data_IF_780969650938
#
_entry.id   IF_780969650938
#
_cell.length_a   1.000
_cell.length_b   1.000
_cell.length_c   1.000
_cell.angle_alpha   90.00
_cell.angle_beta   90.00
_cell.angle_gamma   90.00
#
_symmetry.space_group_name_H-M   'P 1'
#
loop_
_entity.id
_entity.type
_entity.pdbx_description
1 polymer ?
#
# COMPACT_ATOMS: atom_id res chain seq x y z
N UNK A 1 -10.15 6.27 33.62
CA UNK A 1 -10.88 7.44 32.65
C UNK A 1 -12.03 6.92 32.39
N UNK A 2 -13.04 7.66 32.40
CA UNK A 2 -15.05 7.40 32.34
C UNK A 2 -14.72 7.18 30.52
N UNK A 3 -15.36 6.36 30.23
CA UNK A 3 -15.90 6.50 28.89
C UNK A 3 -16.78 7.60 28.50
N UNK A 4 -16.98 8.42 27.28
CA UNK A 4 -17.71 9.15 27.39
C UNK A 4 -18.25 9.16 25.78
N UNK A 5 -19.72 8.83 25.25
CA UNK A 5 -19.48 8.66 23.91
C UNK A 5 -20.21 10.39 23.05
N UNK A 6 -19.16 10.43 21.89
CA UNK A 6 -19.50 11.10 21.34
C UNK A 6 -20.91 12.71 21.33
N UNK A 7 -21.91 12.28 21.57
CA UNK A 7 -23.53 12.66 21.91
C UNK A 7 -23.18 13.33 22.67
N UNK A 8 -22.33 13.47 23.94
CA UNK A 8 -22.33 13.61 25.19
C UNK A 8 -21.62 14.81 25.38
N UNK A 9 -20.73 14.65 24.53
CA UNK A 9 -19.31 16.28 23.96
C UNK A 9 -20.35 17.16 23.71
N UNK A 10 -21.89 17.09 23.18
CA UNK A 10 -22.64 18.21 22.57
C UNK A 10 -21.76 18.93 21.58
N UNK A 11 -20.56 18.37 20.85
CA UNK A 11 -20.40 18.99 19.17
C UNK A 11 -20.77 19.26 18.86
N UNK A 12 -21.16 20.67 18.10
CA UNK A 12 -21.49 21.32 17.03
C UNK A 12 -20.85 20.59 15.77
N UNK A 13 -21.70 20.74 14.60
CA UNK A 13 -21.32 20.20 12.92
C UNK A 13 -20.06 19.02 13.42
N UNK A 14 -20.81 18.23 13.85
CA UNK A 14 -20.21 16.62 13.71
C UNK A 14 -20.58 15.88 12.41
N UNK A 15 -20.18 15.69 11.40
CA UNK A 15 -20.26 15.06 10.13
C UNK A 15 -21.57 14.04 10.67
N UNK A 16 -22.49 13.97 9.97
CA UNK A 16 -23.50 12.63 9.65
C UNK A 16 -22.82 11.43 10.12
N UNK A 17 -23.60 10.19 10.65
CA UNK A 17 -23.28 9.04 10.55
C UNK A 17 -23.27 8.32 9.21
N UNK A 18 -23.62 8.66 8.35
CA UNK A 18 -23.75 8.17 6.79
C UNK A 18 -22.05 8.53 5.85
N UNK A 19 -22.09 9.90 6.38
CA UNK A 19 -20.93 10.29 5.97
C UNK A 19 -19.53 10.08 6.22
N UNK A 20 -19.81 9.56 7.74
CA UNK A 20 -18.23 8.90 8.70
C UNK A 20 -18.34 7.64 8.17
N UNK A 21 -19.26 6.85 7.53
CA UNK A 21 -19.64 5.52 7.26
C UNK A 21 -19.10 5.26 6.16
N UNK A 22 -19.38 6.16 4.98
CA UNK A 22 -18.72 6.72 3.42
C UNK A 22 -17.53 7.03 3.66
N UNK A 23 -16.81 7.46 4.42
CA UNK A 23 -15.43 8.26 4.54
C UNK A 23 -14.52 6.96 5.36
N UNK A 24 -15.04 5.93 6.34
CA UNK A 24 -14.04 5.49 7.11
C UNK A 24 -13.41 4.29 6.10
N UNK A 25 -11.92 4.66 6.32
CA UNK A 25 -10.89 3.89 6.17
C UNK A 25 -10.72 3.96 5.00
N UNK A 26 -11.29 5.69 4.28
CA UNK A 26 -10.86 5.95 3.35
C UNK A 26 -9.80 7.22 3.54
N UNK A 27 -8.57 7.58 3.51
CA UNK A 27 -7.86 8.39 3.46
C UNK A 27 -7.76 9.18 2.21
N UNK A 28 -8.00 10.37 2.23
CA UNK A 28 -8.08 11.34 1.04
C UNK A 28 -7.43 12.70 1.33
N UNK A 29 -6.57 13.24 0.06
CA UNK A 29 -5.47 14.60 0.26
C UNK A 29 -5.37 15.01 -1.30
N UNK A 30 -4.90 15.98 -1.17
CA UNK A 30 -4.42 16.40 -2.89
C UNK A 30 -3.02 15.84 -2.92
N UNK A 31 -2.72 15.39 -4.12
CA UNK A 31 -1.49 14.94 -4.81
C UNK A 31 -0.62 16.17 -4.98
N UNK A 32 0.53 16.32 -4.47
CA UNK A 32 1.51 17.02 -4.94
C UNK A 32 2.63 16.20 -5.49
N UNK A 33 3.56 16.98 -6.51
CA UNK A 33 4.57 16.71 -7.22
C UNK A 33 5.69 17.80 -7.02
N UNK A 34 6.98 16.64 -7.28
CA UNK A 34 8.27 17.31 -7.37
C UNK A 34 9.46 16.47 -7.79
N UNK A 35 10.83 17.41 -8.14
CA UNK A 35 11.72 16.69 -8.96
C UNK A 35 12.59 15.86 -7.53
N UNK A 36 12.82 14.39 -7.86
CA UNK A 36 13.55 13.43 -6.99
C UNK A 36 14.80 14.33 -7.06
N UNK A 37 15.38 14.38 -5.70
CA UNK A 37 16.38 15.20 -5.47
C UNK A 37 17.99 14.52 -5.64
N UNK A 38 17.73 13.27 -6.65
CA UNK A 38 18.31 12.45 -7.15
C UNK A 38 18.68 12.24 -8.38
N UNK A 39 17.36 12.15 -9.09
CA UNK A 39 17.91 12.25 -10.16
C UNK A 39 17.11 13.15 -11.10
N UNK A 40 16.15 14.15 -10.23
CA UNK A 40 15.53 15.23 -11.06
C UNK A 40 14.15 14.83 -11.91
N UNK A 41 13.93 13.09 -11.80
CA UNK A 41 12.48 12.59 -12.61
C UNK A 41 11.55 13.13 -11.49
N UNK A 42 10.40 13.54 -12.24
CA UNK A 42 9.10 13.74 -11.66
C UNK A 42 8.42 12.57 -10.49
N UNK A 43 8.28 12.60 -9.35
CA UNK A 43 7.80 12.14 -8.32
C UNK A 43 6.28 12.75 -8.06
N UNK A 44 5.50 11.76 -7.30
CA UNK A 44 3.97 12.46 -7.01
C UNK A 44 3.51 11.63 -5.93
N UNK A 45 3.26 12.33 -4.85
CA UNK A 45 2.88 11.40 -3.69
C UNK A 45 1.34 12.07 -3.19
N UNK A 46 0.41 11.67 -2.18
CA UNK A 46 -0.40 12.30 -1.71
C UNK A 46 0.12 12.71 -0.01
N UNK A 47 -0.40 14.29 -0.16
CA UNK A 47 0.02 15.14 0.91
C UNK A 47 -0.58 14.80 2.19
N UNK A 48 0.22 14.59 3.25
CA UNK A 48 -0.67 14.32 4.43
C UNK A 48 -0.63 12.52 4.77
N UNK A 49 -0.37 12.00 3.57
CA UNK A 49 -0.92 10.54 3.53
C UNK A 49 0.12 9.33 3.23
N UNK A 50 1.01 9.90 2.68
CA UNK A 50 2.46 9.09 2.05
C UNK A 50 3.71 9.90 2.94
N UNK A 51 4.41 8.58 3.40
CA UNK A 51 5.42 9.34 4.24
C UNK A 51 6.54 8.36 3.49
N UNK A 52 6.81 7.84 2.46
CA UNK A 52 7.86 6.88 1.85
C UNK A 52 7.47 7.00 0.41
N UNK A 53 8.84 7.10 -0.24
CA UNK A 53 8.55 7.20 -2.14
C UNK A 53 9.61 6.65 -2.75
N UNK A 54 9.64 5.35 -3.80
CA UNK A 54 10.76 4.92 -4.27
C UNK A 54 10.50 5.73 -5.71
N UNK A 55 11.79 6.30 -5.91
CA UNK A 55 11.65 7.26 -7.30
C UNK A 55 11.58 6.03 -8.32
N UNK A 56 10.64 6.40 -9.28
CA UNK A 56 10.18 5.63 -10.45
C UNK A 56 11.20 5.22 -11.82
N UNK A 57 11.78 6.26 -11.24
CA UNK A 57 13.24 6.34 -12.43
C UNK A 57 14.70 6.00 -12.34
N UNK A 58 15.04 5.93 -10.76
CA UNK A 58 16.62 5.82 -10.43
C UNK A 58 16.07 4.55 -8.90
N UNK A 59 15.00 4.38 -8.52
CA UNK A 59 15.01 3.78 -7.44
C UNK A 59 15.49 4.15 -5.82
N UNK A 60 15.68 5.08 -5.78
CA UNK A 60 16.61 5.68 -4.52
C UNK A 60 14.93 6.07 -3.77
N UNK A 61 14.97 5.53 -2.41
CA UNK A 61 14.26 5.90 -1.49
C UNK A 61 13.78 7.13 -0.72
N UNK A 62 13.06 7.65 -1.00
CA UNK A 62 12.61 8.92 -0.22
C UNK A 62 12.05 8.81 1.15
N UNK A 63 12.47 9.94 2.00
CA UNK A 63 10.97 10.33 2.90
C UNK A 63 10.00 11.61 2.39
N UNK A 64 8.93 11.39 2.08
CA UNK A 64 8.32 12.48 1.35
C UNK A 64 7.07 13.24 2.87
N UNK A 65 7.26 14.70 3.23
CA UNK A 65 6.31 14.91 4.12
C UNK A 65 5.07 16.30 3.31
N UNK A 66 4.80 17.24 3.56
CA UNK A 66 4.03 18.06 3.51
C UNK A 66 4.07 18.34 2.06
N UNK A 67 5.48 18.93 1.68
CA UNK A 67 6.09 19.86 0.35
C UNK A 67 6.80 19.40 -0.15
N UNK A 68 8.20 18.49 0.34
CA UNK A 68 8.84 17.88 0.40
C UNK A 68 9.41 16.80 0.36
N UNK A 69 10.16 16.12 -0.65
CA UNK A 69 11.32 15.01 -0.35
C UNK A 69 12.53 14.87 -0.22
N UNK A 70 12.93 13.87 0.59
CA UNK A 70 14.13 13.95 0.80
C UNK A 70 15.10 12.85 0.92
N UNK A 71 15.91 13.36 0.49
CA UNK A 71 16.75 11.65 0.14
C UNK A 71 17.10 11.08 1.09
N UNK A 72 16.62 9.52 1.21
CA UNK A 72 17.03 8.52 2.53
C UNK A 72 18.46 7.73 1.67
N UNK A 73 17.69 7.21 1.14
CA UNK A 73 19.33 6.16 0.16
C UNK A 73 19.09 6.06 -1.46
N UNK A 74 20.25 6.65 -1.96
CA UNK A 74 20.27 7.44 -3.30
C UNK A 74 21.00 5.89 -3.98
N UNK A 75 19.86 5.13 -4.90
CA UNK A 75 20.63 4.32 -5.93
C UNK A 75 20.48 4.32 -7.12
N UNK A 76 21.58 3.74 -7.92
CA UNK A 76 22.10 4.17 -8.93
C UNK A 76 21.77 3.35 -10.56
N UNK A 77 20.45 2.41 -9.64
CA UNK A 77 19.70 1.34 -10.72
C UNK A 77 18.82 2.37 -11.58
N UNK A 78 19.21 3.05 -13.03
CA UNK A 78 18.59 3.61 -13.67
C UNK A 78 17.04 3.17 -14.60
N UNK A 79 16.85 1.89 -14.66
CA UNK A 79 16.18 1.98 -16.07
C UNK A 79 15.30 0.44 -15.79
N UNK A 80 15.43 -0.45 -14.88
CA UNK A 80 14.70 -1.81 -15.18
C UNK A 80 13.10 -1.71 -14.25
N UNK A 81 13.22 -0.85 -13.45
CA UNK A 81 11.75 -1.04 -12.40
C UNK A 81 10.38 -0.32 -13.52
N UNK A 82 10.35 0.10 -14.36
CA UNK A 82 9.15 0.40 -15.24
C UNK A 82 9.11 -0.55 -16.01
N UNK A 83 9.39 -1.42 -16.59
CA UNK A 83 9.09 -2.43 -17.75
C UNK A 83 9.04 -3.56 -16.43
N UNK A 84 8.74 -3.64 -15.28
CA UNK A 84 8.58 -4.90 -14.46
C UNK A 84 6.90 -4.95 -14.45
N UNK A 85 6.50 -3.00 -14.25
CA UNK A 85 4.74 -3.24 -13.90
C UNK A 85 3.95 -3.09 -15.19
N UNK A 86 2.81 -3.80 -15.51
CA UNK A 86 1.77 -3.98 -16.22
C UNK A 86 0.76 -2.51 -16.08
N UNK A 87 0.49 -1.54 -14.74
CA UNK A 87 0.57 -0.49 -14.94
C UNK A 87 1.94 0.54 -14.52
N UNK A 88 2.14 1.58 -15.52
CA UNK A 88 2.84 2.15 -15.44
C UNK A 88 3.05 3.39 -14.11
N UNK A 89 3.54 3.42 -12.67
CA UNK A 89 3.54 4.51 -11.82
C UNK A 89 3.16 5.71 -12.25
N UNK A 90 2.60 6.99 -11.74
CA UNK A 90 2.24 7.94 -11.88
C UNK A 90 1.18 8.23 -13.20
N UNK A 91 0.46 7.02 -13.51
CA UNK A 91 -0.54 7.10 -15.09
C UNK A 91 -2.04 7.02 -14.37
N UNK A 92 -2.37 7.88 -15.16
CA UNK A 92 -3.67 7.83 -14.61
C UNK A 92 -4.71 6.84 -15.61
N UNK A 93 -5.79 6.01 -15.23
CA UNK A 93 -6.48 5.18 -15.64
C UNK A 93 -8.23 4.97 -14.90
N UNK A 94 -8.93 4.14 -15.66
CA UNK A 94 -10.76 4.63 -15.27
C UNK A 94 -10.72 3.08 -14.56
N UNK A 95 -10.78 2.95 -13.19
CA UNK A 95 -11.84 1.30 -12.57
C UNK A 95 -13.29 1.65 -12.17
N UNK A 96 -14.04 1.02 -12.73
CA UNK A 96 -15.39 0.97 -12.16
C UNK A 96 -15.97 2.57 -12.37
N UNK A 97 -15.50 2.87 -13.57
CA UNK A 97 -16.22 4.29 -14.09
C UNK A 97 -15.56 5.32 -13.36
N UNK A 98 -14.51 5.05 -12.53
CA UNK A 98 -14.04 6.08 -11.80
C UNK A 98 -12.87 6.47 -12.18
N UNK A 99 -11.60 7.26 -12.22
CA UNK A 99 -10.71 8.01 -12.59
C UNK A 99 -10.06 7.32 -11.27
N UNK A 100 -8.38 6.94 -11.76
CA UNK A 100 -7.73 6.83 -10.49
C UNK A 100 -6.21 7.25 -11.07
N UNK A 101 -5.01 7.56 -9.63
CA UNK A 101 -3.63 7.73 -10.25
C UNK A 101 -3.35 6.36 -9.50
N UNK A 102 -2.08 5.70 -10.91
CA UNK A 102 -1.52 4.51 -9.95
C UNK A 102 -0.16 5.38 -9.05
N UNK A 103 -0.36 5.47 -7.70
CA UNK A 103 0.44 5.78 -6.76
C UNK A 103 1.30 4.89 -6.31
N UNK A 104 2.01 3.80 -6.33
CA UNK A 104 2.99 3.04 -6.39
C UNK A 104 2.67 1.72 -6.67
N UNK A 105 3.59 0.98 -7.13
CA UNK A 105 3.87 -0.53 -7.56
C UNK A 105 4.57 -1.71 -6.82
N UNK A 106 3.97 -2.87 -6.23
CA UNK A 106 4.83 -3.45 -5.34
C UNK A 106 4.86 -4.73 -5.98
N UNK A 107 6.22 -5.50 -6.59
CA UNK A 107 6.26 -6.74 -6.80
C UNK A 107 6.56 -7.81 -6.02
N UNK A 108 6.07 -9.23 -5.74
CA UNK A 108 6.31 -9.97 -4.30
C UNK A 108 6.72 -11.07 -5.22
N UNK A 109 7.25 -11.40 -4.84
CA UNK A 109 7.76 -13.24 -4.87
C UNK A 109 6.98 -14.01 -3.62
N UNK A 110 6.39 -14.79 -3.94
CA UNK A 110 5.68 -15.39 -3.13
C UNK A 110 6.36 -16.49 -2.72
N UNK A 111 6.24 -16.70 -1.32
CA UNK A 111 7.32 -17.99 -0.59
C UNK A 111 6.27 -18.73 0.15
N UNK A 112 6.70 -20.10 0.39
CA UNK A 112 6.19 -20.95 1.48
C UNK A 112 6.27 -19.95 2.78
N UNK A 113 4.96 -20.36 3.13
CA UNK A 113 4.20 -20.04 4.74
C UNK A 113 5.15 -19.94 5.94
N UNK A 114 5.74 -21.32 6.03
CA UNK A 114 6.12 -21.88 7.06
C UNK A 114 8.09 -20.81 7.42
N UNK A 115 8.27 -21.02 6.38
CA UNK A 115 9.92 -20.22 6.31
C UNK A 115 9.72 -19.03 6.25
N UNK A 116 8.51 -18.32 5.63
CA UNK A 116 8.65 -16.66 6.04
C UNK A 116 8.04 -16.56 7.33
N UNK A 117 6.89 -17.23 7.95
CA UNK A 117 6.70 -17.36 9.22
C UNK A 117 8.28 -17.13 10.21
N UNK A 118 9.00 -18.40 10.44
CA UNK A 118 10.33 -18.29 10.49
C UNK A 118 11.08 -17.25 10.46
N UNK A 119 11.39 -17.11 9.51
CA UNK A 119 12.41 -15.87 9.67
C UNK A 119 11.55 -14.68 9.81
N UNK A 120 10.22 -14.07 10.18
CA UNK A 120 9.63 -12.95 10.85
C UNK A 120 9.67 -12.90 12.11
N UNK A 121 8.98 -14.50 12.92
CA UNK A 121 9.37 -14.26 14.26
C UNK A 121 10.16 -15.03 15.07
N UNK A 122 11.09 -16.25 14.11
CA UNK A 122 12.08 -16.79 15.25
C UNK A 122 12.95 -16.29 14.73
N UNK A 123 13.95 -15.02 14.01
CA UNK A 123 14.86 -14.60 13.57
C UNK A 123 15.82 -15.39 13.07
N UNK A 124 15.23 -16.50 12.52
CA UNK A 124 15.97 -17.35 11.60
C UNK A 124 16.30 -16.41 9.95
N UNK A 125 17.65 -16.93 9.37
CA UNK A 125 17.96 -16.05 8.26
C UNK A 125 18.00 -16.79 7.06
N UNK A 126 16.97 -17.61 6.77
CA UNK A 126 16.75 -18.54 5.41
C UNK A 126 17.08 -18.12 4.34
N UNK A 127 17.30 -18.51 3.41
CA UNK A 127 16.86 -18.33 1.90
C UNK A 127 15.18 -18.58 1.50
N UNK A 128 14.85 -17.76 1.39
CA UNK A 128 13.12 -18.33 0.76
C UNK A 128 13.51 -18.67 -0.54
N UNK A 129 12.79 -19.95 -0.59
CA UNK A 129 12.52 -20.45 -2.12
C UNK A 129 11.27 -19.71 -2.74
N UNK A 130 11.55 -18.78 -4.08
CA UNK A 130 10.10 -18.31 -4.45
C UNK A 130 9.54 -19.42 -5.21
N UNK A 131 7.86 -19.47 -4.67
CA UNK A 131 7.01 -20.30 -5.87
C UNK A 131 6.05 -19.99 -6.42
N UNK A 132 6.05 -18.38 -6.89
CA UNK A 132 5.21 -17.59 -7.95
C UNK A 132 5.26 -16.10 -7.38
N UNK A 133 4.82 -15.15 -8.45
CA UNK A 133 5.01 -13.70 -8.11
C UNK A 133 3.43 -12.86 -8.57
N UNK A 134 3.32 -12.27 -7.62
CA UNK A 134 2.25 -10.91 -7.99
C UNK A 134 2.69 -9.41 -7.62
N UNK A 135 2.09 -8.93 -8.38
CA UNK A 135 2.32 -7.45 -8.20
C UNK A 135 0.93 -6.71 -7.35
N UNK A 136 1.29 -5.63 -6.94
CA UNK A 136 -0.01 -4.63 -6.14
C UNK A 136 0.26 -3.78 -6.51
N UNK A 137 -0.88 -3.12 -6.86
CA UNK A 137 -0.76 -1.13 -6.93
C UNK A 137 -1.71 -0.44 -6.54
N UNK A 138 -0.77 0.40 -5.88
CA UNK A 138 -1.93 1.61 -4.99
C UNK A 138 -2.44 2.56 -5.96
N UNK A 139 -3.82 2.46 -5.98
CA UNK A 139 -4.43 3.04 -6.88
C UNK A 139 -4.58 4.53 -6.04
N UNK A 140 -4.87 5.49 -6.15
CA UNK A 140 -5.59 7.14 -5.61
C UNK A 140 -6.69 7.52 -6.35
N UNK A 141 -7.82 7.81 -5.60
CA UNK A 141 -8.53 8.98 -6.34
C UNK A 141 -8.99 9.89 -5.12
N UNK A 142 -9.49 11.19 -5.51
CA UNK A 142 -9.51 12.29 -4.33
C UNK A 142 -10.32 12.40 -3.71
N UNK A 143 -11.78 11.73 -4.19
CA UNK A 143 -12.91 11.77 -3.85
C UNK A 143 -12.78 9.99 -2.93
N UNK A 144 -12.19 9.00 -3.58
CA UNK A 144 -12.65 7.88 -3.04
C UNK A 144 -11.32 7.28 -2.02
N UNK A 145 -10.27 7.90 -1.91
CA UNK A 145 -8.95 7.58 -1.12
C UNK A 145 -8.16 6.33 -1.67
N UNK A 146 -7.87 5.60 -1.17
CA UNK A 146 -6.77 4.43 -2.16
C UNK A 146 -7.83 3.24 -2.23
N UNK A 147 -7.36 2.42 -2.70
CA UNK A 147 -7.56 1.02 -3.90
C UNK A 147 -6.24 0.45 -3.92
N UNK A 148 -6.48 -0.78 -3.29
CA UNK A 148 -5.48 -2.05 -4.18
C UNK A 148 -5.80 -2.61 -5.32
N UNK A 149 -4.89 -2.74 -6.30
CA UNK A 149 -5.35 -3.73 -7.47
C UNK A 149 -4.43 -4.47 -7.56
N UNK A 150 -4.76 -5.82 -7.52
CA UNK A 150 -3.47 -7.24 -7.38
C UNK A 150 -3.87 -7.76 -8.69
N UNK A 151 -2.38 -7.81 -9.37
CA UNK A 151 -2.11 -8.43 -10.67
C UNK A 151 -1.65 -10.04 -10.10
N UNK A 152 -1.95 -11.01 -10.83
CA UNK A 152 -1.56 -12.33 -10.69
C UNK A 152 -1.59 -13.47 -11.54
N UNK A 153 -1.12 -14.54 -11.71
CA UNK A 153 -1.05 -15.17 -12.83
C UNK A 153 -2.56 -16.07 -12.84
N UNK A 154 -3.68 -15.93 -12.23
CA UNK A 154 -5.10 -15.95 -12.06
C UNK A 154 -5.96 -14.97 -12.82
N UNK A 155 -4.89 -14.03 -13.03
CA UNK A 155 -5.59 -12.47 -13.37
C UNK A 155 -5.61 -10.87 -12.34
N UNK A 156 -6.58 -10.39 -12.36
CA UNK A 156 -6.97 -9.11 -12.04
C UNK A 156 -7.73 -9.07 -10.52
N UNK A 157 -7.53 -8.74 -9.57
CA UNK A 157 -7.97 -8.11 -8.15
C UNK A 157 -8.52 -7.43 -7.73
N UNK A 158 -8.91 -6.88 -6.96
CA UNK A 158 -10.08 -5.60 -6.06
C UNK A 158 -9.62 -5.77 -4.88
N UNK A 159 -8.29 -5.11 -4.23
CA UNK A 159 -8.41 -5.34 -2.47
C UNK A 159 -9.22 -4.20 -1.86
N UNK A 160 -10.07 -4.08 -1.36
CA UNK A 160 -10.19 -2.47 -0.18
C UNK A 160 -10.36 -2.70 0.72
N UNK A 161 -9.92 -1.61 1.24
CA UNK A 161 -10.35 -2.03 3.21
C UNK A 161 -11.48 -1.64 3.56
N UNK A 162 -11.89 -2.95 4.33
CA UNK A 162 -13.19 -3.02 5.24
C UNK A 162 -13.65 -1.72 6.10
N UNK A 163 -14.79 -1.45 5.99
CA UNK A 163 -15.28 -0.33 6.84
C UNK A 163 -15.68 -0.66 8.61
N UNK A 164 -15.55 -2.27 8.67
CA UNK A 164 -15.90 -2.70 9.78
C UNK A 164 -15.18 -3.67 9.84
N UNK A 165 -14.55 -3.85 11.45
CA UNK A 165 -13.62 -4.69 12.01
C UNK A 165 -14.55 -6.21 11.88
N UNK A 166 -13.99 -7.16 11.30
CA UNK A 166 -14.55 -8.30 11.11
C UNK A 166 -15.06 -9.22 12.47
N UNK A 167 -15.97 -9.31 12.63
CA UNK A 167 -16.48 -9.82 13.94
C UNK A 167 -15.57 -11.39 14.47
N UNK A 168 -14.99 -11.56 15.13
CA UNK A 168 -14.32 -12.83 15.71
C UNK A 168 -14.84 -13.88 16.47
N UNK A 169 -14.48 -15.23 16.10
CA UNK A 169 -15.27 -16.33 16.77
C UNK A 169 -14.29 -16.79 18.06
N UNK A 170 -14.89 -17.81 18.61
CA UNK A 170 -14.09 -18.28 19.99
C UNK A 170 -12.52 -18.61 19.68
N UNK A 171 -11.97 -18.85 18.31
CA UNK A 171 -11.05 -19.29 18.29
C UNK A 171 -10.23 -18.40 17.42
N UNK A 172 -10.48 -16.97 17.38
CA UNK A 172 -10.41 -16.14 16.64
C UNK A 172 -9.88 -15.74 15.21
N UNK A 173 -11.19 -16.42 14.65
CA UNK A 173 -11.27 -16.66 13.25
C UNK A 173 -12.26 -15.64 13.22
N UNK A 174 -12.15 -15.02 11.75
CA UNK A 174 -13.28 -14.29 11.17
C UNK A 174 -14.42 -14.80 10.77
N UNK A 175 -15.82 -14.46 11.84
CA UNK A 175 -16.80 -14.99 11.29
C UNK A 175 -16.82 -14.48 10.18
N UNK A 176 -18.19 -15.97 9.25
CA UNK A 176 -18.57 -15.58 7.74
C UNK A 176 -17.46 -15.88 7.00
N UNK A 177 -16.44 -15.76 6.86
CA UNK A 177 -14.72 -15.77 6.13
C UNK A 177 -14.49 -17.29 6.35
N UNK A 178 -13.62 -18.36 5.17
CA UNK A 178 -13.27 -19.28 5.42
C UNK A 178 -11.91 -18.87 5.26
N UNK A 179 -10.80 -19.47 5.73
CA UNK A 179 -9.15 -19.45 5.97
C UNK A 179 -9.09 -20.44 4.42
N UNK A 180 -8.73 -19.63 3.22
CA UNK A 180 -8.19 -20.17 2.07
C UNK A 180 -7.02 -21.24 2.45
N UNK A 181 -5.63 -20.61 2.04
CA UNK A 181 -4.39 -20.78 3.02
C UNK A 181 -3.41 -20.12 3.02
N UNK A 182 -2.42 -20.07 3.95
CA UNK A 182 -1.18 -19.18 4.22
C UNK A 182 -0.18 -19.01 3.40
N UNK A 183 0.47 -18.05 3.24
CA UNK A 183 1.56 -17.78 2.09
C UNK A 183 2.11 -16.64 2.69
N UNK A 184 3.92 -16.45 2.27
CA UNK A 184 4.58 -15.39 2.37
C UNK A 184 4.23 -14.67 1.07
N UNK A 185 5.13 -13.10 1.59
CA UNK A 185 5.76 -12.62 0.19
C UNK A 185 6.52 -11.98 0.72
N UNK A 186 7.69 -11.64 -0.28
CA UNK A 186 8.84 -10.70 0.02
C UNK A 186 8.98 -9.83 -1.28
N UNK A 187 9.49 -8.95 -0.68
CA UNK A 187 9.16 -7.50 -1.75
C UNK A 187 10.43 -7.72 -2.37
N UNK A 188 10.21 -7.56 -3.85
CA UNK A 188 11.03 -7.50 -4.72
C UNK A 188 11.79 -6.70 -5.52
N UNK A 189 10.49 -5.44 -5.75
CA UNK A 189 10.78 -4.29 -6.53
C UNK A 189 9.73 -3.49 -5.71
N UNK A 190 10.06 -1.96 -5.63
CA UNK A 190 9.16 -0.65 -5.09
C UNK A 190 8.99 -0.10 -5.75
N UNK A 191 8.07 0.76 -6.15
CA UNK A 191 8.00 1.94 -6.86
C UNK A 191 6.73 2.82 -6.75
N UNK A 192 7.53 3.79 -6.74
CA UNK A 192 6.24 5.29 -6.42
C UNK A 192 5.81 5.42 -4.85
N UNK A 193 4.72 5.81 -4.72
CA UNK A 193 4.54 6.75 -3.27
C UNK A 193 3.61 5.35 -2.51
N UNK A 194 4.04 5.57 -0.80
CA UNK A 194 3.09 4.84 -0.54
C UNK A 194 2.67 5.79 0.95
N UNK A 195 1.76 5.09 1.77
CA UNK A 195 1.87 5.31 2.98
C UNK A 195 2.75 4.54 3.91
N UNK A 196 3.16 3.58 3.55
CA UNK A 196 4.05 3.26 4.83
C UNK A 196 6.15 2.66 4.18
N UNK A 197 6.70 2.19 5.07
CA UNK A 197 7.81 2.29 4.48
C UNK A 197 7.78 0.77 3.59
N UNK A 198 8.24 0.79 2.10
CA UNK A 198 8.36 -0.71 1.48
C UNK A 198 9.41 -0.78 1.00
N UNK A 199 10.41 -1.60 1.27
CA UNK A 199 11.40 -1.89 0.98
C UNK A 199 12.24 -3.53 0.10
N UNK A 200 12.67 -3.29 -0.44
CA UNK A 200 13.28 -4.40 -1.61
C UNK A 200 13.88 -5.48 -0.67
N UNK A 201 13.52 -6.86 -0.21
CA UNK A 201 13.69 -7.80 0.79
C UNK A 201 12.47 -8.03 2.21
N UNK A 202 11.84 -6.66 2.34
CA UNK A 202 10.56 -6.82 3.14
C UNK A 202 9.68 -8.06 2.83
N UNK A 203 9.36 -8.62 4.23
CA UNK A 203 8.52 -9.81 4.40
C UNK A 203 7.37 -9.23 4.78
N UNK A 204 6.30 -10.23 4.63
CA UNK A 204 5.04 -10.21 4.58
C UNK A 204 4.18 -11.70 5.06
N UNK A 205 3.61 -11.86 5.87
CA UNK A 205 3.08 -13.08 6.16
C UNK A 205 1.46 -13.11 5.77
N UNK A 206 0.64 -13.74 4.97
CA UNK A 206 -0.59 -13.64 4.89
C UNK A 206 -1.70 -14.67 4.79
#
# INVERSE_FOLDING_TARGET
GRMVNLDDLKLENTRHEDEIKESAGRLKGSITSENCPNCGSSIHWVNGLTSHLNCQSCGSELAVGKDKAELITANAMRTAQQSLFTLPVGRQGRLKNREFYVMGAVRYAETDAQETFENLFSGLNRTLTPEGQWSEYLLYNPTQGFLWLVESDEGWNISETLNDWPRLDRNRQPQGYGKLYDYGGQVKVASGAFYWRVRNGDLNYY
#
